data_IF_815542847861
#
_entry.id   IF_815542847861
#
_cell.length_a   1.000
_cell.length_b   1.000
_cell.length_c   1.000
_cell.angle_alpha   90.00
_cell.angle_beta   90.00
_cell.angle_gamma   90.00
#
_symmetry.space_group_name_H-M   'P 1'
#
loop_
_entity.id
_entity.type
_entity.pdbx_description
1 polymer ?
#
# COMPACT_ATOMS: atom_id res chain seq x y z
N UNK A 1 -2.96 -10.85 -27.34
CA UNK A 1 -4.88 -9.68 -26.99
C UNK A 1 -3.82 -8.35 -27.35
N UNK A 2 -4.49 -7.82 -27.87
CA UNK A 2 -4.29 -6.06 -28.86
C UNK A 2 -5.01 -5.56 -27.31
N UNK A 3 -4.21 -4.16 -26.74
CA UNK A 3 -5.30 -3.57 -26.30
C UNK A 3 -6.12 -2.82 -26.76
N UNK A 4 -7.22 -2.60 -26.45
CA UNK A 4 -8.31 -1.09 -26.80
C UNK A 4 -7.90 -0.05 -27.45
N UNK A 5 -8.31 0.35 -28.55
CA UNK A 5 -7.96 1.87 -29.23
C UNK A 5 -8.25 2.94 -28.26
N UNK A 6 -8.65 2.84 -27.29
CA UNK A 6 -8.56 3.67 -26.12
C UNK A 6 -7.29 3.45 -25.20
N UNK A 7 -6.64 2.46 -24.82
CA UNK A 7 -5.93 2.45 -23.79
C UNK A 7 -4.68 2.47 -24.45
N UNK A 8 -4.32 2.16 -26.16
CA UNK A 8 -3.39 2.51 -27.35
C UNK A 8 -3.08 4.44 -26.78
N UNK A 9 -3.92 4.72 -26.77
CA UNK A 9 -4.36 6.38 -26.91
C UNK A 9 -3.54 7.21 -25.14
N UNK A 10 -3.58 6.20 -24.47
CA UNK A 10 -3.26 6.59 -23.11
C UNK A 10 -2.25 6.02 -23.04
N UNK A 11 -1.14 4.95 -23.55
CA UNK A 11 0.12 4.73 -23.72
C UNK A 11 0.58 5.67 -24.66
N UNK A 12 0.16 5.95 -25.45
CA UNK A 12 1.43 7.08 -26.25
C UNK A 12 0.63 8.35 -25.59
N UNK A 13 -0.03 8.92 -25.12
CA UNK A 13 -0.09 10.18 -24.29
C UNK A 13 0.53 10.15 -22.91
N UNK A 14 0.86 9.31 -22.14
CA UNK A 14 1.10 9.24 -20.62
C UNK A 14 1.85 8.14 -20.44
N UNK A 15 2.84 7.28 -20.74
CA UNK A 15 3.28 5.84 -20.66
C UNK A 15 3.43 5.43 -19.50
N UNK A 16 4.10 6.47 -18.50
CA UNK A 16 4.70 6.12 -16.80
C UNK A 16 3.39 5.83 -16.45
N UNK A 17 2.56 7.14 -16.15
CA UNK A 17 1.07 6.64 -15.40
C UNK A 17 0.40 5.91 -15.52
N UNK A 18 0.45 5.19 -16.37
CA UNK A 18 -0.68 3.61 -17.21
C UNK A 18 0.41 2.56 -16.55
N UNK A 19 1.76 2.35 -16.99
CA UNK A 19 2.42 1.72 -16.26
C UNK A 19 2.46 1.64 -14.94
N UNK A 20 2.23 2.74 -14.48
CA UNK A 20 2.65 2.52 -12.82
C UNK A 20 1.20 1.97 -12.26
N UNK A 21 0.26 3.01 -12.83
CA UNK A 21 -1.54 2.36 -12.75
C UNK A 21 -1.45 0.45 -12.40
N UNK A 22 -1.10 0.18 -13.67
CA UNK A 22 -1.49 -1.27 -13.90
C UNK A 22 -0.40 -2.40 -13.45
N UNK A 23 1.03 -1.35 -12.70
CA UNK A 23 1.47 -2.21 -11.59
C UNK A 23 1.15 -2.61 -10.41
N UNK A 24 0.40 -1.26 -10.07
CA UNK A 24 -0.76 -1.02 -8.66
C UNK A 24 -1.99 -2.18 -9.13
N UNK A 25 -2.52 -1.71 -9.76
CA UNK A 25 -3.76 -3.03 -10.13
C UNK A 25 -3.35 -4.42 -9.38
N UNK A 26 -2.26 -5.13 -10.55
CA UNK A 26 -1.75 -6.41 -10.70
C UNK A 26 -0.90 -6.57 -9.25
N UNK A 27 -0.60 -5.68 -8.29
CA UNK A 27 0.31 -5.74 -6.74
C UNK A 27 -1.39 -5.68 -5.54
N UNK A 28 -2.24 -5.08 -6.35
CA UNK A 28 -3.63 -4.81 -5.15
C UNK A 28 -4.54 -5.17 -5.56
N UNK A 29 -4.94 -6.53 -5.67
CA UNK A 29 -6.07 -7.30 -6.41
C UNK A 29 -7.19 -7.53 -5.33
N UNK A 30 -8.25 -7.05 -5.16
CA UNK A 30 -8.99 -7.12 -3.88
C UNK A 30 -8.90 -8.11 -3.46
N UNK A 31 -9.18 -9.36 -4.12
CA UNK A 31 -10.41 -10.92 -3.87
C UNK A 31 -8.82 -11.45 -3.25
N UNK A 32 -7.04 -11.29 -3.51
CA UNK A 32 -5.98 -11.59 -3.40
C UNK A 32 -5.76 -11.22 -2.00
N UNK A 33 -6.11 -10.02 -1.38
CA UNK A 33 -5.57 -8.96 -0.56
C UNK A 33 -6.74 -9.20 0.76
N UNK A 34 -7.72 -9.59 0.58
CA UNK A 34 -8.75 -10.23 1.42
C UNK A 34 -8.17 -11.32 1.71
N UNK A 35 -8.62 -12.30 0.79
CA UNK A 35 -7.84 -13.91 1.18
C UNK A 35 -6.59 -13.43 1.66
N UNK A 36 -5.51 -13.21 1.54
CA UNK A 36 -4.58 -12.91 2.23
C UNK A 36 -3.93 -12.41 3.61
N UNK A 37 -5.51 -11.21 3.54
CA UNK A 37 -5.79 -11.14 5.20
C UNK A 37 -6.42 -12.10 6.33
N UNK A 38 -7.03 -12.57 5.20
CA UNK A 38 -7.92 -14.00 6.04
C UNK A 38 -7.26 -15.43 6.54
N UNK A 39 -6.25 -15.52 5.78
CA UNK A 39 -5.10 -16.60 5.93
C UNK A 39 -4.34 -16.15 7.07
N UNK A 40 -3.51 -14.50 7.42
CA UNK A 40 -2.87 -14.54 8.14
C UNK A 40 -2.75 -13.92 8.99
N UNK A 41 -3.88 -13.01 9.38
CA UNK A 41 -4.76 -12.45 10.46
C UNK A 41 -4.95 -13.64 11.81
N UNK A 42 -4.31 -12.87 13.00
CA UNK A 42 -4.97 -14.14 14.07
C UNK A 42 -6.54 -13.92 14.89
N UNK A 43 -5.90 -12.25 15.33
CA UNK A 43 -7.15 -11.76 16.04
C UNK A 43 -8.51 -10.74 15.73
N UNK A 44 -8.09 -10.10 14.56
CA UNK A 44 -9.04 -9.50 13.36
C UNK A 44 -9.85 -9.79 12.88
N UNK A 45 -11.08 -9.51 12.85
CA UNK A 45 -11.96 -10.05 11.63
C UNK A 45 -12.51 -9.17 10.33
N UNK A 46 -12.72 -9.74 9.25
CA UNK A 46 -13.55 -8.71 8.05
C UNK A 46 -14.73 -8.70 8.53
N UNK A 47 -15.53 -8.46 9.48
CA UNK A 47 -17.34 -8.78 9.34
C UNK A 47 -17.53 -7.26 9.49
N UNK A 48 -16.85 -6.34 9.44
CA UNK A 48 -17.36 -4.78 9.29
C UNK A 48 -16.40 -3.99 8.34
N UNK A 49 -15.60 -4.04 8.08
CA UNK A 49 -14.87 -3.56 6.93
C UNK A 49 -13.65 -4.44 6.11
N UNK A 50 -13.66 -4.91 4.51
CA UNK A 50 -12.76 -5.41 3.64
C UNK A 50 -11.15 -5.43 4.21
N UNK A 51 -9.87 -5.76 4.11
CA UNK A 51 -8.59 -5.62 4.00
C UNK A 51 -8.17 -4.67 2.64
N UNK A 52 -8.77 -5.26 1.61
CA UNK A 52 -8.45 -4.38 0.22
C UNK A 52 -9.18 -3.09 0.42
N UNK A 53 -10.66 -2.73 1.22
CA UNK A 53 -11.40 -1.55 1.28
C UNK A 53 -10.40 -0.63 1.66
N UNK A 54 -9.32 -0.81 2.92
CA UNK A 54 -8.68 -0.40 3.93
C UNK A 54 -7.50 -0.01 2.83
N UNK A 55 -6.75 -0.75 2.28
CA UNK A 55 -5.69 -0.39 1.64
C UNK A 55 -6.09 0.56 0.12
N UNK A 56 -7.28 0.32 -0.42
CA UNK A 56 -8.18 1.59 -1.48
C UNK A 56 -7.87 2.87 -0.34
N UNK A 57 -8.51 2.74 0.44
CA UNK A 57 -8.67 3.83 1.70
C UNK A 57 -6.97 4.48 1.69
N UNK A 58 -6.38 4.05 2.24
CA UNK A 58 -5.20 4.46 2.49
C UNK A 58 -4.39 4.55 1.25
N UNK A 59 -4.08 3.86 -0.10
CA UNK A 59 -3.74 5.05 -1.11
C UNK A 59 -4.22 6.04 -1.52
N UNK A 60 -5.32 6.57 -1.19
CA UNK A 60 -5.57 7.42 -1.65
C UNK A 60 -5.45 8.73 -0.49
N UNK A 61 -5.08 8.23 0.78
CA UNK A 61 -3.88 9.14 1.56
C UNK A 61 -2.49 9.25 1.35
N UNK A 62 -1.86 8.32 0.90
CA UNK A 62 -0.73 7.79 0.40
C UNK A 62 -0.27 9.10 -1.14
N UNK A 63 -1.05 8.60 -1.78
CA UNK A 63 -1.31 9.23 -2.99
C UNK A 63 -1.58 10.82 -2.34
N UNK A 64 -2.31 11.27 -1.21
CA UNK A 64 -2.31 12.90 -1.49
C UNK A 64 -3.71 12.95 -2.25
N UNK A 65 -4.19 12.06 -2.56
CA UNK A 65 -5.86 12.33 -2.64
C UNK A 65 -6.64 13.43 -1.95
N UNK A 66 -5.89 12.43 -0.68
CA UNK A 66 -7.12 12.90 0.89
C UNK A 66 -5.48 13.66 1.29
N UNK A 67 -5.91 14.56 2.36
CA UNK A 67 -4.60 14.90 3.35
C UNK A 67 -4.64 13.95 4.47
N UNK A 68 -5.79 13.48 5.10
CA UNK A 68 -5.89 12.29 5.88
C UNK A 68 -6.86 11.00 5.79
N UNK A 69 -6.44 10.29 6.87
CA UNK A 69 -7.46 9.04 7.00
C UNK A 69 -8.78 9.39 6.70
N UNK A 70 -9.64 10.52 8.02
CA UNK A 70 -10.54 11.14 7.93
C UNK A 70 -11.31 11.57 7.39
N UNK A 71 -10.48 12.61 6.24
CA UNK A 71 -11.08 13.18 4.70
C UNK A 71 -11.24 11.80 3.55
N UNK A 72 -10.34 11.21 3.97
CA UNK A 72 -10.67 9.85 2.78
C UNK A 72 -11.60 9.04 3.66
N UNK A 73 -11.97 8.71 4.98
CA UNK A 73 -13.03 8.17 5.59
C UNK A 73 -14.50 8.84 5.34
N UNK A 74 -15.01 9.87 5.25
CA UNK A 74 -15.62 10.81 5.20
C UNK A 74 -16.20 10.59 3.50
N UNK A 75 -14.89 10.67 2.59
CA UNK A 75 -15.71 10.49 0.80
C UNK A 75 -15.98 9.04 1.05
N UNK A 76 -15.55 8.10 1.71
CA UNK A 76 -16.21 6.92 1.71
C UNK A 76 -17.07 5.73 2.28
N UNK A 77 -17.64 6.96 3.27
CA UNK A 77 -19.12 6.85 3.50
C UNK A 77 -20.00 6.32 3.33
N UNK A 78 -20.46 6.61 1.83
CA UNK A 78 -21.37 6.23 1.16
C UNK A 78 -21.19 5.06 0.42
N UNK A 79 -19.92 4.56 0.30
CA UNK A 79 -20.10 3.19 -0.50
C UNK A 79 -19.83 2.30 0.70
N UNK A 80 -19.19 2.46 1.74
CA UNK A 80 -19.20 1.37 2.45
C UNK A 80 -19.76 1.03 3.64
N UNK A 81 -20.71 2.01 4.09
CA UNK A 81 -21.78 1.89 5.43
C UNK A 81 -21.08 1.71 6.34
N UNK A 82 -19.81 2.15 6.94
CA UNK A 82 -18.96 2.08 7.90
C UNK A 82 -18.76 3.02 8.86
N UNK A 83 -18.53 3.18 10.00
CA UNK A 83 -18.12 4.94 10.39
C UNK A 83 -16.40 4.87 11.00
N UNK A 84 -16.36 5.88 10.67
CA UNK A 84 -15.10 6.48 11.24
C UNK A 84 -14.39 5.73 12.54
N UNK A 85 -15.00 5.61 13.45
CA UNK A 85 -14.33 4.79 14.38
C UNK A 85 -13.90 3.26 13.93
N UNK A 86 -14.33 2.17 12.99
CA UNK A 86 -14.63 1.26 12.66
C UNK A 86 -13.31 1.09 11.76
N UNK A 87 -12.96 1.99 11.23
CA UNK A 87 -11.94 2.41 9.98
C UNK A 87 -10.87 2.94 10.82
N UNK A 88 -10.90 3.71 11.71
CA UNK A 88 -9.75 3.73 12.56
C UNK A 88 -9.12 2.59 13.40
N UNK A 89 -10.31 2.13 14.43
CA UNK A 89 -9.76 1.07 15.16
C UNK A 89 -9.50 -0.43 14.27
N UNK A 90 -9.38 -0.49 13.17
CA UNK A 90 -9.66 -1.35 12.21
C UNK A 90 -7.95 -1.29 11.65
N UNK A 91 -7.47 0.01 10.92
CA UNK A 91 -6.35 0.50 11.20
C UNK A 91 -5.13 0.31 12.11
N UNK A 92 -5.62 0.58 13.49
CA UNK A 92 -4.64 0.43 14.49
C UNK A 92 -4.44 -0.86 14.43
N UNK A 93 -5.68 -2.32 14.58
CA UNK A 93 -4.85 -3.35 14.93
C UNK A 93 -4.94 -3.91 13.68
N UNK A 94 -4.49 -3.69 12.78
CA UNK A 94 -3.18 -4.52 11.49
C UNK A 94 -2.47 -4.95 12.01
N UNK A 95 -2.06 -6.33 11.94
CA UNK A 95 -1.05 -7.64 12.85
C UNK A 95 0.20 -7.54 11.99
N UNK A 96 1.17 -6.78 12.51
CA UNK A 96 2.47 -7.16 11.95
C UNK A 96 3.21 -8.19 11.32
N UNK A 97 1.95 -9.13 10.94
CA UNK A 97 2.21 -10.27 10.18
C UNK A 97 1.01 -10.19 8.88
N UNK A 98 0.19 -9.58 8.97
CA UNK A 98 -0.58 -9.06 8.09
C UNK A 98 0.27 -7.90 7.16
N UNK A 99 0.70 -6.95 7.82
CA UNK A 99 1.96 -6.04 7.39
C UNK A 99 2.80 -6.69 6.22
N UNK A 100 3.49 -7.95 6.98
CA UNK A 100 4.73 -8.62 6.17
C UNK A 100 4.16 -9.21 5.49
N UNK A 101 2.81 -9.79 5.34
CA UNK A 101 2.78 -10.44 4.44
C UNK A 101 1.99 -9.55 2.82
N UNK A 102 1.55 -8.51 3.65
CA UNK A 102 0.96 -7.67 2.44
C UNK A 102 2.20 -7.30 1.48
N UNK A 103 3.75 -6.70 2.32
CA UNK A 103 4.66 -6.67 1.47
C UNK A 103 5.44 -7.46 0.44
N UNK A 104 5.13 -8.97 1.16
CA UNK A 104 5.81 -10.51 0.54
C UNK A 104 4.66 -10.24 -0.80
N UNK A 105 3.67 -10.42 -0.74
CA UNK A 105 2.47 -10.71 -1.84
C UNK A 105 2.88 -9.54 -2.98
N UNK A 106 2.66 -8.16 -3.03
CA UNK A 106 3.47 -6.90 -3.75
C UNK A 106 4.55 -7.70 -4.44
N UNK A 107 5.51 -8.11 -3.60
CA UNK A 107 6.54 -8.37 -4.01
C UNK A 107 6.69 -9.64 -4.77
N UNK A 108 5.52 -10.13 -5.18
CA UNK A 108 5.94 -12.04 -5.57
C UNK A 108 4.45 -11.70 -6.50
N UNK A 109 3.93 -10.82 -6.49
CA UNK A 109 3.24 -10.24 -8.21
C UNK A 109 3.64 -9.43 -8.74
N UNK A 110 4.96 -8.50 -8.63
CA UNK A 110 5.62 -7.89 -9.50
C UNK A 110 7.47 -8.39 -9.95
N UNK A 111 7.94 -8.93 -8.55
CA UNK A 111 8.72 -10.43 -9.28
C UNK A 111 8.71 -10.43 -10.65
N UNK A 112 7.80 -11.25 -11.39
CA UNK A 112 7.34 -11.82 -12.82
C UNK A 112 8.35 -10.53 -13.92
N UNK A 113 7.70 -9.63 -13.19
CA UNK A 113 7.49 -8.65 -14.57
C UNK A 113 9.32 -7.99 -14.16
N UNK A 114 9.82 -7.61 -12.83
CA UNK A 114 11.40 -7.22 -12.59
C UNK A 114 12.09 -8.33 -13.05
N UNK A 115 11.78 -9.88 -12.93
CA UNK A 115 12.86 -10.87 -14.09
C UNK A 115 12.76 -10.39 -15.18
N UNK A 116 11.62 -9.95 -15.90
CA UNK A 116 11.54 -9.83 -17.42
C UNK A 116 12.07 -8.35 -18.03
N UNK A 117 12.41 -7.48 -17.18
CA UNK A 117 12.76 -6.30 -17.52
C UNK A 117 14.28 -5.85 -17.49
N UNK A 118 14.87 -7.58 -17.04
CA UNK A 118 16.30 -7.14 -16.04
C UNK A 118 17.16 -6.51 -15.20
N UNK A 119 15.78 -5.79 -14.43
CA UNK A 119 15.87 -4.62 -13.46
C UNK A 119 16.05 -5.25 -12.09
N UNK A 120 15.84 -6.50 -12.06
CA UNK A 120 15.69 -7.33 -10.44
C UNK A 120 16.90 -7.90 -10.35
N UNK A 121 18.05 -7.54 -10.63
CA UNK A 121 19.33 -8.16 -10.26
C UNK A 121 20.70 -7.00 -10.46
N UNK A 122 20.05 -5.90 -10.14
CA UNK A 122 21.96 -4.99 -10.11
C UNK A 122 22.81 -5.92 -9.20
N UNK A 123 24.17 -6.04 -9.75
CA UNK A 123 25.14 -6.33 -8.82
C UNK A 123 24.83 -5.73 -7.46
N UNK A 124 25.52 -6.40 -6.42
CA UNK A 124 25.58 -5.51 -4.72
C UNK A 124 26.78 -4.32 -5.17
N UNK A 125 26.29 -3.31 -4.52
CA UNK A 125 27.15 -2.52 -4.64
C UNK A 125 28.41 -2.75 -4.31
N UNK A 126 28.47 -3.71 -3.27
CA UNK A 126 29.88 -3.84 -2.76
C UNK A 126 30.13 -5.32 -2.44
N UNK A 127 31.07 -6.09 -3.31
CA UNK A 127 31.27 -7.40 -3.35
C UNK A 127 31.35 -8.03 -1.93
N UNK A 128 30.43 -8.62 -1.59
CA UNK A 128 30.76 -9.76 -0.17
C UNK A 128 29.47 -8.96 0.89
N UNK A 129 29.13 -7.80 0.04
CA UNK A 129 27.74 -7.44 1.63
C UNK A 129 26.83 -7.62 0.91
N UNK A 130 25.70 -7.85 1.77
CA UNK A 130 24.22 -7.45 1.02
C UNK A 130 23.41 -6.09 1.02
N UNK A 131 23.51 -5.15 0.56
CA UNK A 131 22.95 -3.94 0.61
C UNK A 131 21.77 -4.16 0.87
N UNK A 132 21.62 -3.29 2.21
CA UNK A 132 20.13 -2.73 2.48
C UNK A 132 19.54 -1.73 2.24
N UNK A 133 18.23 -1.49 1.67
CA UNK A 133 17.31 -0.34 1.65
C UNK A 133 16.86 -0.27 3.17
N UNK A 134 16.86 0.78 3.75
CA UNK A 134 16.54 1.45 4.71
C UNK A 134 15.41 2.51 4.32
N UNK A 135 14.27 1.95 3.52
CA UNK A 135 13.32 3.05 3.93
C UNK A 135 12.60 3.30 5.29
N UNK A 136 13.04 4.96 5.84
CA UNK A 136 12.70 5.69 7.34
C UNK A 136 12.71 6.74 7.01
N UNK A 137 11.91 7.48 7.70
CA UNK A 137 11.84 8.78 8.02
C UNK A 137 12.84 9.13 8.52
N UNK A 138 13.64 10.29 7.46
CA UNK A 138 15.17 10.60 7.93
C UNK A 138 15.35 10.60 9.65
N UNK A 139 16.25 10.07 9.77
CA UNK A 139 16.77 10.57 11.32
C UNK A 139 16.83 11.78 11.52
N UNK A 140 16.50 12.69 11.25
CA UNK A 140 16.99 14.06 11.64
C UNK A 140 15.81 14.27 12.85
N UNK A 141 16.04 14.90 14.19
CA UNK A 141 15.44 14.25 14.99
C UNK A 141 14.22 15.21 15.13
N UNK A 142 13.17 14.87 15.61
CA UNK A 142 11.97 15.19 16.17
C UNK A 142 11.92 14.87 17.72
N UNK A 143 12.83 15.81 18.84
CA UNK A 143 12.05 15.92 19.86
C UNK A 143 11.25 16.96 19.91
N UNK A 144 9.78 16.36 19.26
CA UNK A 144 8.98 17.13 19.82
C UNK A 144 8.64 16.74 21.66
N UNK A 145 9.46 16.85 22.35
CA UNK A 145 9.44 17.13 23.90
C UNK A 145 8.99 18.40 24.09
N UNK A 146 7.57 18.10 25.09
CA UNK A 146 6.36 18.82 25.35
C UNK A 146 7.15 19.75 26.63
N UNK A 147 7.16 21.17 26.92
CA UNK A 147 7.59 22.17 27.93
C UNK A 147 7.27 21.57 29.23
N UNK A 148 7.98 21.94 30.30
CA UNK A 148 6.99 20.96 31.92
C UNK A 148 6.22 21.54 32.23
N UNK A 149 5.43 20.97 32.64
CA UNK A 149 3.88 21.62 32.70
C UNK A 149 3.75 21.97 34.61
N UNK A 150 5.11 22.28 34.72
CA UNK A 150 5.25 22.82 36.59
C UNK A 150 5.92 24.33 36.20
N UNK A 151 5.06 25.01 37.12
CA UNK A 151 5.64 26.71 37.57
C UNK A 151 4.79 26.43 39.10
#
# INVERSE_FOLDING_TARGET
MQSGPLFERFLQASPIPVMYRALLERALDPQQLDQLFHDTAQTQRTRELLFSAMVKLMFAVVSKVHPSVRSASFASLDEVRTTLTVVSTKLQGIEPDVCRGFVLHAHDRLEPILRRLDGGILPQPLPGYRARILDGNHLAGTEHRPAPTRT
#
